data_IF_506330804522
#
_entry.id   IF_506330804522
#
_cell.length_a   1.000
_cell.length_b   1.000
_cell.length_c   1.000
_cell.angle_alpha   90.00
_cell.angle_beta   90.00
_cell.angle_gamma   90.00
#
_symmetry.space_group_name_H-M   'P 1'
#
loop_
_entity.id
_entity.type
_entity.pdbx_description
1 polymer ?
#
# COMPACT_ATOMS: atom_id res chain seq x y z
N UNK A 1 -40.30 -4.02 -24.46
CA UNK A 1 -40.66 -4.39 -22.55
C UNK A 1 -39.29 -5.29 -21.98
N UNK A 2 -38.53 -5.68 -22.96
CA UNK A 2 -37.50 -6.83 -22.59
C UNK A 2 -36.22 -6.30 -22.31
N UNK A 3 -35.86 -4.63 -23.08
CA UNK A 3 -34.79 -4.13 -23.45
C UNK A 3 -34.63 -3.05 -21.58
N UNK A 4 -35.58 -2.99 -20.61
CA UNK A 4 -35.58 -2.05 -20.01
C UNK A 4 -35.47 -2.83 -18.61
N UNK A 5 -35.75 -4.07 -18.65
CA UNK A 5 -35.54 -5.35 -17.83
C UNK A 5 -34.43 -5.74 -17.52
N UNK A 6 -33.52 -6.00 -19.04
CA UNK A 6 -31.88 -6.55 -19.23
C UNK A 6 -32.09 -5.02 -18.38
N UNK A 7 -31.56 -4.26 -18.85
CA UNK A 7 -30.92 -2.72 -18.45
C UNK A 7 -31.22 -2.54 -16.93
N UNK A 8 -32.15 -2.93 -16.34
CA UNK A 8 -32.25 -2.71 -14.93
C UNK A 8 -31.71 -4.15 -13.98
N UNK A 9 -31.42 -5.20 -14.48
CA UNK A 9 -30.94 -5.92 -14.05
C UNK A 9 -29.08 -5.68 -14.47
N UNK A 10 -29.43 -5.59 -15.45
CA UNK A 10 -27.07 -4.72 -15.44
C UNK A 10 -26.98 -3.90 -14.62
N UNK A 11 -27.91 -3.34 -14.18
CA UNK A 11 -27.69 -1.78 -13.05
C UNK A 11 -27.65 -2.58 -11.67
N UNK A 12 -28.49 -3.41 -11.43
CA UNK A 12 -28.77 -4.15 -10.32
C UNK A 12 -27.25 -5.15 -9.91
N UNK A 13 -26.86 -5.81 -10.98
CA UNK A 13 -25.25 -6.41 -11.03
C UNK A 13 -24.31 -5.65 -10.58
N UNK A 14 -23.96 -4.23 -11.38
CA UNK A 14 -23.35 -3.74 -11.38
C UNK A 14 -23.10 -3.09 -9.39
N UNK A 15 -23.99 -2.35 -9.49
CA UNK A 15 -24.33 -2.09 -8.24
C UNK A 15 -24.36 -2.99 -6.97
N UNK A 16 -24.68 -4.41 -7.17
CA UNK A 16 -24.28 -4.97 -6.21
C UNK A 16 -22.75 -5.58 -6.12
N UNK A 17 -22.02 -5.47 -7.00
CA UNK A 17 -20.83 -5.83 -7.25
C UNK A 17 -19.97 -4.70 -6.56
N UNK A 18 -20.16 -3.81 -7.32
CA UNK A 18 -19.73 -2.02 -6.44
C UNK A 18 -20.25 -1.83 -4.70
N UNK A 19 -20.98 -2.74 -4.24
CA UNK A 19 -21.14 -2.45 -2.27
C UNK A 19 -20.27 -3.43 -2.27
N UNK A 20 -20.70 -5.00 -3.26
CA UNK A 20 -19.21 -5.86 -2.21
C UNK A 20 -18.02 -5.31 -2.07
N UNK A 21 -17.39 -5.23 -3.37
CA UNK A 21 -16.53 -4.02 -3.33
C UNK A 21 -15.92 -2.89 -2.12
N UNK A 22 -17.37 -2.15 -2.06
CA UNK A 22 -16.48 -1.08 -1.16
C UNK A 22 -16.67 -1.61 0.29
N UNK A 23 -17.32 -2.86 0.37
CA UNK A 23 -17.82 -3.34 1.95
C UNK A 23 -16.56 -3.97 2.11
N UNK A 24 -15.44 -4.42 0.89
CA UNK A 24 -14.30 -5.13 1.17
C UNK A 24 -12.94 -4.33 1.53
N UNK A 25 -13.42 -3.13 0.82
CA UNK A 25 -12.58 -2.10 0.82
C UNK A 25 -12.66 -1.50 2.51
N UNK A 26 -13.56 -1.17 3.02
CA UNK A 26 -13.94 -0.50 4.34
C UNK A 26 -13.19 -1.59 5.44
N UNK A 27 -13.63 -3.16 5.37
CA UNK A 27 -13.07 -4.13 5.76
C UNK A 27 -11.31 -4.14 5.85
N UNK A 28 -11.20 -3.75 5.10
CA UNK A 28 -9.40 -3.71 4.77
C UNK A 28 -9.13 -2.83 5.34
N UNK A 29 -9.55 -1.45 4.99
CA UNK A 29 -8.95 -0.29 5.75
C UNK A 29 -9.33 0.11 7.52
N UNK A 30 -10.30 -1.07 7.78
CA UNK A 30 -10.54 -1.15 8.95
C UNK A 30 -9.37 -1.83 10.13
N UNK A 31 -9.06 -3.42 9.10
CA UNK A 31 -8.27 -4.37 9.60
C UNK A 31 -6.33 -3.19 9.85
N UNK A 32 -6.24 -2.63 8.88
CA UNK A 32 -4.78 -1.59 8.72
C UNK A 32 -5.26 -1.49 9.80
N UNK A 33 -6.29 -0.19 10.26
CA UNK A 33 -6.53 1.18 11.02
C UNK A 33 -6.11 0.07 13.01
N UNK A 34 -6.46 -1.26 12.72
CA UNK A 34 -6.36 -2.04 13.39
C UNK A 34 -5.03 -2.49 14.13
N UNK A 35 -3.89 -3.07 12.95
CA UNK A 35 -3.02 -3.17 12.90
C UNK A 35 -1.71 -1.81 13.59
N UNK A 36 -2.26 -0.92 12.98
CA UNK A 36 -1.37 0.54 13.58
C UNK A 36 -1.75 0.74 14.91
N UNK A 37 -2.84 0.57 15.38
CA UNK A 37 -3.25 0.36 16.76
C UNK A 37 -2.26 -0.57 17.80
N UNK A 38 -2.17 -2.17 17.53
CA UNK A 38 -1.12 -2.96 18.18
C UNK A 38 0.17 -2.47 17.48
N UNK A 39 -0.11 -1.91 16.58
CA UNK A 39 1.63 -1.53 16.22
C UNK A 39 2.05 -0.91 16.95
N UNK A 40 1.21 0.47 17.98
CA UNK A 40 1.63 1.15 18.52
C UNK A 40 1.65 0.75 20.50
N UNK A 41 0.90 0.12 20.02
CA UNK A 41 0.69 -1.01 21.49
C UNK A 41 2.30 -1.66 21.43
N UNK A 42 2.62 -2.42 20.81
CA UNK A 42 4.28 -2.75 20.46
C UNK A 42 5.60 -2.16 20.81
N UNK A 43 5.58 -0.52 19.99
CA UNK A 43 6.11 0.32 20.45
C UNK A 43 6.29 0.53 21.62
N UNK A 44 5.29 1.15 22.47
CA UNK A 44 4.92 1.21 23.61
C UNK A 44 5.87 0.79 24.87
N UNK A 45 5.55 -0.73 24.56
CA UNK A 45 6.46 -1.96 25.53
C UNK A 45 8.10 -1.54 25.08
N UNK A 46 8.10 -1.44 23.95
CA UNK A 46 9.67 -1.66 23.39
C UNK A 46 10.48 -0.13 23.96
N UNK A 47 9.75 1.00 23.93
CA UNK A 47 10.03 2.42 24.21
C UNK A 47 10.46 2.10 25.86
N UNK A 48 9.39 1.26 27.13
CA UNK A 48 9.83 1.40 28.35
C UNK A 48 11.21 0.48 28.62
N UNK A 49 10.98 -0.99 27.33
CA UNK A 49 11.99 -1.91 28.07
C UNK A 49 13.50 -1.27 26.76
N UNK A 50 13.71 -0.48 26.47
CA UNK A 50 14.85 0.54 25.90
C UNK A 50 15.31 1.13 26.74
N UNK A 51 14.22 2.11 27.23
CA UNK A 51 14.47 3.33 28.66
C UNK A 51 15.10 2.38 29.90
N UNK A 52 14.53 1.19 30.21
CA UNK A 52 15.34 1.11 31.78
C UNK A 52 16.46 0.14 31.13
N UNK A 53 16.66 -0.44 30.01
CA UNK A 53 18.33 -1.09 29.74
C UNK A 53 19.17 -0.09 29.67
N UNK A 54 18.80 1.08 29.06
CA UNK A 54 19.64 2.16 28.98
C UNK A 54 20.18 2.61 30.56
N UNK A 55 19.00 3.25 31.35
CA UNK A 55 19.05 2.92 32.99
C UNK A 55 19.98 2.35 33.59
N UNK A 56 19.43 0.91 33.44
CA UNK A 56 20.68 -0.12 34.02
C UNK A 56 22.05 -0.32 33.40
N UNK A 57 22.21 0.10 32.14
CA UNK A 57 23.62 0.11 32.00
C UNK A 57 24.19 1.30 32.48
N UNK A 58 23.74 2.47 32.91
CA UNK A 58 24.01 3.80 32.81
C UNK A 58 24.88 3.73 34.72
N UNK A 59 24.05 3.05 35.21
CA UNK A 59 24.15 3.07 36.68
C UNK A 59 25.25 1.60 37.14
N UNK A 60 25.92 1.30 35.87
CA UNK A 60 27.28 0.03 36.23
C UNK A 60 28.23 0.76 36.34
N UNK A 61 29.16 -0.19 37.07
CA UNK A 61 30.75 0.51 37.77
C UNK A 61 31.71 0.38 36.87
N UNK A 62 31.78 1.10 35.52
CA UNK A 62 32.13 1.26 34.68
C UNK A 62 32.30 2.50 34.27
N UNK A 63 34.05 2.77 33.49
CA UNK A 63 34.38 4.57 33.70
C UNK A 63 33.25 5.38 32.99
N UNK A 64 32.73 4.99 31.79
CA UNK A 64 31.42 5.74 30.73
C UNK A 64 30.49 5.53 30.79
N UNK A 65 29.98 4.42 32.22
CA UNK A 65 28.41 4.07 32.41
C UNK A 65 27.84 5.47 32.08
N UNK A 66 28.02 6.24 33.01
CA UNK A 66 26.92 7.43 32.87
C UNK A 66 26.65 8.26 31.78
N UNK A 67 27.53 8.40 31.05
CA UNK A 67 27.18 9.07 29.72
C UNK A 67 26.53 8.29 28.22
N UNK A 68 26.10 6.41 29.13
CA UNK A 68 25.16 6.42 28.03
C UNK A 68 23.60 6.40 28.75
N UNK A 69 23.48 7.76 29.62
CA UNK A 69 21.97 8.27 29.81
C UNK A 69 21.60 8.82 28.35
N UNK A 70 22.54 9.70 27.64
CA UNK A 70 22.92 10.27 26.81
C UNK A 70 21.76 9.53 25.84
N UNK A 71 21.95 8.62 26.00
CA UNK A 71 20.95 7.30 24.28
C UNK A 71 19.43 8.01 25.31
N UNK A 72 18.86 7.93 26.11
CA UNK A 72 17.52 8.16 26.43
C UNK A 72 16.70 8.96 25.78
N UNK A 73 17.50 10.26 25.61
CA UNK A 73 16.70 11.37 24.51
C UNK A 73 16.65 10.52 23.02
N UNK A 74 17.45 10.28 22.48
CA UNK A 74 17.63 9.63 21.42
C UNK A 74 16.48 7.87 21.18
N UNK A 75 16.48 7.29 22.25
CA UNK A 75 15.34 6.73 22.00
C UNK A 75 14.30 7.00 21.98
N UNK A 76 14.01 7.66 23.23
CA UNK A 76 12.72 8.88 23.23
C UNK A 76 12.20 9.71 21.47
N UNK A 77 13.14 10.03 20.91
CA UNK A 77 12.94 10.73 19.38
C UNK A 77 12.99 9.61 18.78
N UNK A 78 13.15 8.75 18.54
CA UNK A 78 12.89 7.37 18.01
C UNK A 78 11.38 6.85 17.81
N UNK A 79 11.13 6.62 18.98
CA UNK A 79 9.63 6.03 19.63
C UNK A 79 9.07 7.12 19.00
N UNK A 80 8.80 8.30 19.42
CA UNK A 80 8.16 9.33 18.91
C UNK A 80 7.86 9.12 17.11
N UNK A 81 8.93 9.25 16.70
CA UNK A 81 8.77 8.99 15.23
C UNK A 81 8.14 7.90 14.76
N UNK A 82 8.10 6.81 15.11
CA UNK A 82 7.42 5.58 14.75
C UNK A 82 5.69 5.76 14.97
N UNK A 83 5.63 6.16 16.55
CA UNK A 83 4.28 6.30 16.91
C UNK A 83 3.90 7.52 16.48
N UNK A 84 4.63 8.29 15.92
CA UNK A 84 3.55 9.51 14.78
C UNK A 84 3.39 9.30 13.87
N UNK A 85 4.38 8.34 13.00
CA UNK A 85 4.07 8.15 11.43
C UNK A 85 2.79 7.26 11.29
N UNK A 86 2.63 6.00 12.31
CA UNK A 86 1.71 5.29 12.72
C UNK A 86 0.33 6.21 12.65
N UNK A 87 0.13 7.34 13.70
CA UNK A 87 -0.84 8.09 13.99
C UNK A 87 -1.12 8.57 12.49
N UNK A 88 -0.55 8.95 12.16
CA UNK A 88 -0.68 9.87 10.57
C UNK A 88 -1.44 9.12 9.44
N UNK A 89 -0.74 7.66 9.05
CA UNK A 89 -1.48 6.48 8.60
C UNK A 89 -2.97 6.38 9.06
N UNK A 90 -3.06 6.20 10.49
CA UNK A 90 -4.34 5.87 11.07
C UNK A 90 -5.23 6.94 10.56
N UNK A 91 -5.04 8.19 11.22
CA UNK A 91 -5.65 9.53 10.62
C UNK A 91 -5.85 9.62 8.86
N UNK A 92 -5.26 9.21 7.96
CA UNK A 92 -5.27 9.15 6.56
C UNK A 92 -6.56 8.63 6.46
N UNK A 93 -6.57 7.11 7.00
CA UNK A 93 -7.28 6.19 6.65
C UNK A 93 -8.51 6.04 7.11
N UNK A 94 -9.01 6.81 8.54
CA UNK A 94 -9.89 7.28 8.96
C UNK A 94 -10.47 8.49 8.05
N UNK A 95 -9.91 9.21 7.86
CA UNK A 95 -10.56 10.69 6.95
C UNK A 95 -10.95 9.40 5.65
N UNK A 96 -10.45 8.87 4.55
CA UNK A 96 -10.50 8.59 3.54
C UNK A 96 -11.96 7.78 3.88
N UNK A 97 -11.72 6.70 4.69
CA UNK A 97 -13.37 6.10 5.21
C UNK A 97 -14.25 6.72 5.56
N UNK A 98 -14.55 7.94 6.19
CA UNK A 98 -15.67 8.81 6.74
C UNK A 98 -15.98 9.72 5.63
N UNK A 99 -15.11 10.18 4.60
CA UNK A 99 -15.04 10.78 3.58
C UNK A 99 -15.61 10.91 2.18
N UNK A 100 -15.02 8.98 1.79
CA UNK A 100 -15.05 8.98 0.54
C UNK A 100 -16.39 6.88 0.56
N UNK A 101 -15.54 6.26 1.70
CA UNK A 101 -15.90 4.81 1.50
C UNK A 101 -17.31 4.45 2.05
N UNK A 102 -17.47 5.15 3.31
CA UNK A 102 -18.80 5.12 4.28
C UNK A 102 -19.54 5.76 3.34
N UNK A 103 -20.06 7.11 3.33
CA UNK A 103 -21.16 7.70 2.30
C UNK A 103 -21.57 6.83 0.67
N UNK A 104 -20.44 6.56 0.02
CA UNK A 104 -20.87 5.83 -0.89
C UNK A 104 -21.55 4.21 -0.80
N UNK A 105 -21.49 3.46 0.01
CA UNK A 105 -22.13 2.32 0.91
C UNK A 105 -23.22 3.08 1.36
N UNK A 106 -23.30 3.70 1.84
CA UNK A 106 -24.98 4.00 2.54
C UNK A 106 -25.23 4.78 1.36
N UNK A 107 -25.10 4.93 0.01
CA UNK A 107 -25.80 5.77 -0.94
C UNK A 107 -26.39 4.54 -1.49
N UNK A 108 -25.57 3.45 -1.99
CA UNK A 108 -25.74 2.35 -2.29
C UNK A 108 -26.94 1.52 -1.64
N UNK A 109 -26.49 2.03 -0.65
CA UNK A 109 -28.44 1.01 0.44
C UNK A 109 -29.20 1.56 0.83
N UNK A 110 -29.57 2.72 0.02
CA UNK A 110 -29.92 4.07 0.29
C UNK A 110 -30.98 4.53 1.81
N UNK A 111 -29.68 4.69 2.60
CA UNK A 111 -29.73 4.52 3.87
C UNK A 111 -30.22 5.86 3.76
N UNK A 112 -31.03 6.64 4.66
CA UNK A 112 -31.33 7.85 4.93
C UNK A 112 -29.87 8.58 5.98
N UNK A 113 -29.62 10.08 5.84
CA UNK A 113 -28.33 10.55 6.04
C UNK A 113 -28.48 10.39 7.71
N UNK A 114 -29.77 10.84 8.28
CA UNK A 114 -29.64 11.07 9.95
C UNK A 114 -29.39 9.57 10.59
N UNK A 115 -29.53 8.35 9.33
CA UNK A 115 -29.47 6.37 10.42
C UNK A 115 -28.11 6.68 9.56
N UNK A 116 -26.90 6.91 8.98
CA UNK A 116 -26.17 7.20 8.40
C UNK A 116 -24.67 6.53 9.62
N UNK A 117 -25.07 7.49 10.61
CA UNK A 117 -24.02 7.67 12.03
C UNK A 117 -23.97 6.35 12.77
N UNK A 118 -24.87 5.35 12.79
CA UNK A 118 -25.08 4.05 13.02
C UNK A 118 -24.62 3.02 12.37
N UNK A 119 -24.33 3.10 11.12
CA UNK A 119 -23.81 2.07 10.33
C UNK A 119 -22.93 1.46 10.58
N UNK A 120 -21.45 2.17 10.59
CA UNK A 120 -20.12 2.36 10.26
C UNK A 120 -19.37 3.14 11.82
N UNK A 121 -18.35 1.59 11.87
CA UNK A 121 -17.87 2.61 13.16
C UNK A 121 -17.20 3.60 13.41
N UNK A 122 -16.31 3.76 11.74
CA UNK A 122 -15.30 5.72 11.85
C UNK A 122 -16.99 6.81 12.37
N UNK A 123 -17.90 6.80 11.39
CA UNK A 123 -18.65 7.90 10.73
C UNK A 123 -19.36 7.53 13.11
N UNK A 124 -19.86 6.75 12.81
CA UNK A 124 -20.40 6.58 14.43
C UNK A 124 -19.45 7.31 15.56
N UNK A 125 -18.37 6.45 15.31
CA UNK A 125 -17.15 7.27 16.20
C UNK A 125 -17.02 8.67 16.80
N UNK A 126 -16.87 9.29 15.18
CA UNK A 126 -16.82 11.02 15.04
C UNK A 126 -17.92 11.72 15.76
N UNK A 127 -19.06 11.00 15.45
CA UNK A 127 -20.43 11.33 16.13
C UNK A 127 -20.36 11.32 17.17
N UNK A 128 -20.14 10.20 18.07
CA UNK A 128 -20.10 10.35 19.37
C UNK A 128 -18.67 11.37 19.91
N UNK A 129 -17.53 11.64 19.42
CA UNK A 129 -16.73 12.27 19.69
C UNK A 129 -17.01 13.82 19.55
N UNK A 130 -17.83 14.05 18.55
CA UNK A 130 -18.34 15.45 18.54
C UNK A 130 -19.92 15.60 19.95
N UNK A 131 -20.53 14.52 20.08
CA UNK A 131 -21.56 14.57 20.94
C UNK A 131 -20.67 14.97 22.53
N UNK A 132 -20.15 14.03 22.69
CA UNK A 132 -19.35 13.86 24.09
C UNK A 132 -18.31 15.38 24.39
N UNK A 133 -18.19 15.82 23.78
CA UNK A 133 -17.44 16.80 24.21
C UNK A 133 -15.63 16.89 24.32
N UNK A 134 -14.62 17.08 23.67
CA UNK A 134 -13.24 17.03 23.85
C UNK A 134 -12.62 16.11 24.77
N UNK A 135 -13.02 14.70 24.57
CA UNK A 135 -12.30 13.82 25.19
C UNK A 135 -10.50 13.39 24.49
N UNK A 136 -9.27 13.77 25.06
CA UNK A 136 -8.38 13.53 24.48
C UNK A 136 -8.10 12.64 23.57
N UNK A 137 -8.40 12.55 22.79
CA UNK A 137 -7.70 11.37 21.32
C UNK A 137 -6.63 11.37 21.60
N UNK A 138 -6.07 9.91 21.79
CA UNK A 138 -4.41 9.87 22.09
C UNK A 138 -3.99 10.25 23.32
N UNK A 139 -4.22 9.66 24.88
CA UNK A 139 -3.56 9.70 25.66
C UNK A 139 -2.15 8.95 25.52
N UNK A 140 -2.18 8.20 24.68
CA UNK A 140 -0.43 7.99 23.79
C UNK A 140 -0.15 8.62 23.10
N UNK A 141 -0.41 9.68 22.26
CA UNK A 141 0.13 10.27 21.43
C UNK A 141 0.91 11.31 22.33
N UNK A 142 -0.08 11.98 23.11
CA UNK A 142 0.57 13.28 23.77
C UNK A 142 1.76 12.24 25.03
N UNK A 143 1.31 10.96 25.82
CA UNK A 143 2.09 11.16 26.54
C UNK A 143 3.96 10.62 25.36
N UNK A 144 3.84 10.42 23.88
CA UNK A 144 4.85 10.22 23.45
C UNK A 144 5.81 11.38 23.37
N UNK A 145 4.61 12.59 23.07
CA UNK A 145 4.69 13.89 22.65
C UNK A 145 5.70 14.78 23.64
N UNK A 146 4.93 14.73 25.08
CA UNK A 146 5.60 14.82 26.62
C UNK A 146 6.82 13.90 26.61
N UNK A 147 6.78 12.76 26.50
CA UNK A 147 8.19 12.00 26.57
C UNK A 147 9.36 12.39 25.82
N UNK A 148 9.35 12.54 24.49
CA UNK A 148 9.88 13.25 24.08
C UNK A 148 11.11 14.82 24.50
N UNK A 149 10.06 16.08 24.86
CA UNK A 149 10.54 16.64 25.48
C UNK A 149 10.66 16.83 26.70
N UNK A 150 10.45 15.79 27.23
CA UNK A 150 11.26 15.92 29.12
C UNK A 150 12.06 14.39 28.96
N UNK A 151 12.34 13.47 27.94
CA UNK A 151 13.81 12.96 28.21
C UNK A 151 14.78 13.24 28.36
N UNK A 152 15.10 14.60 27.47
CA UNK A 152 16.15 15.36 27.96
C UNK A 152 16.70 15.78 29.11
N UNK A 153 15.35 16.36 30.43
CA UNK A 153 15.49 16.47 31.24
C UNK A 153 15.81 15.50 32.64
N UNK A 154 15.00 14.33 32.08
CA UNK A 154 15.25 13.22 32.97
C UNK A 154 16.80 12.59 32.96
N UNK A 155 17.83 12.60 31.57
CA UNK A 155 18.63 12.74 31.39
C UNK A 155 19.27 13.39 32.02
N UNK A 156 19.49 14.90 32.18
CA UNK A 156 20.18 15.56 32.63
C UNK A 156 19.73 15.42 34.56
N UNK A 157 18.82 14.90 35.14
CA UNK A 157 18.75 14.85 36.23
C UNK A 157 19.70 13.21 36.87
N UNK A 158 19.48 12.44 36.19
CA UNK A 158 19.87 11.42 36.16
C UNK A 158 21.63 11.22 35.76
N UNK A 159 22.19 11.96 34.64
CA UNK A 159 23.44 11.72 34.39
C UNK A 159 24.08 12.97 35.54
N UNK A 160 23.43 13.90 36.00
CA UNK A 160 23.93 14.71 37.38
C UNK A 160 24.24 13.96 38.47
N UNK A 161 22.95 13.33 38.76
CA UNK A 161 22.60 12.66 40.30
C UNK A 161 23.89 11.43 39.91
N UNK A 162 24.43 11.14 38.51
CA UNK A 162 25.17 9.67 38.68
C UNK A 162 27.16 10.16 38.89
N UNK A 163 27.00 11.53 38.42
CA UNK A 163 28.38 12.17 38.03
C UNK A 163 28.62 13.24 38.98
N UNK A 164 28.10 13.92 39.51
CA UNK A 164 28.79 15.08 40.86
C UNK A 164 28.95 14.88 42.02
N UNK A 165 28.51 13.21 42.35
CA UNK A 165 29.21 12.97 43.52
C UNK A 165 30.69 12.51 43.50
N UNK A 166 30.98 11.73 41.95
CA UNK A 166 32.57 11.55 41.48
C UNK A 166 33.42 12.71 41.49
N UNK A 167 34.53 12.42 42.01
CA UNK A 167 36.08 13.11 41.60
C UNK A 167 36.54 13.01 40.19
N UNK A 168 36.01 12.18 39.58
CA UNK A 168 36.31 11.29 38.78
C UNK A 168 36.44 12.40 37.21
N UNK A 169 35.56 13.60 37.29
CA UNK A 169 35.44 13.75 36.16
C UNK A 169 35.42 15.87 36.10
N UNK A 170 36.05 16.85 35.52
CA UNK A 170 35.79 18.48 35.65
C UNK A 170 34.43 18.48 35.65
N UNK A 171 34.34 19.72 36.48
CA UNK A 171 33.15 19.92 36.48
C UNK A 171 33.08 20.31 35.43
N UNK A 172 33.69 21.51 34.65
CA UNK A 172 33.16 22.25 33.31
C UNK A 172 33.21 21.37 32.46
N UNK A 173 33.69 20.01 32.26
CA UNK A 173 33.18 18.67 31.14
C UNK A 173 31.88 18.52 31.27
N UNK A 174 31.23 18.00 32.62
CA UNK A 174 30.24 17.32 33.26
C UNK A 174 28.81 18.88 32.81
N UNK A 175 29.27 20.00 32.66
CA UNK A 175 28.40 20.66 32.60
C UNK A 175 27.92 20.97 31.25
N UNK A 176 29.22 21.31 30.65
CA UNK A 176 28.97 21.38 29.09
C UNK A 176 29.11 20.05 28.13
N UNK A 177 29.03 19.08 28.86
CA UNK A 177 28.22 17.66 28.02
C UNK A 177 27.02 17.56 28.25
N UNK A 178 26.28 18.08 29.62
CA UNK A 178 24.95 17.90 29.76
C UNK A 178 24.30 18.96 29.36
N UNK A 179 24.51 20.17 28.96
CA UNK A 179 24.04 20.89 28.08
C UNK A 179 23.99 21.31 26.54
N UNK A 180 25.18 20.78 25.93
CA UNK A 180 24.71 19.95 23.95
C UNK A 180 24.54 19.14 23.88
N UNK A 181 24.17 17.87 25.23
CA UNK A 181 22.91 16.94 24.50
C UNK A 181 21.74 17.49 25.06
N UNK A 182 21.45 18.34 26.24
CA UNK A 182 19.77 18.55 26.28
C UNK A 182 19.66 19.38 24.60
N UNK A 183 20.31 20.18 24.50
CA UNK A 183 20.32 21.81 23.68
C UNK A 183 20.14 21.12 22.00
N UNK A 184 21.41 19.77 22.30
CA UNK A 184 20.80 18.96 20.38
C UNK A 184 19.26 18.41 20.60
N UNK A 185 19.31 17.27 21.44
CA UNK A 185 17.99 16.62 21.50
C UNK A 185 16.96 17.78 21.29
N UNK A 186 17.18 18.80 22.30
CA UNK A 186 15.63 19.75 22.11
C UNK A 186 15.38 20.34 20.53
N UNK A 187 16.91 20.76 20.01
CA UNK A 187 16.87 20.94 18.50
C UNK A 187 16.35 20.02 17.93
N UNK A 188 17.16 18.65 17.84
CA UNK A 188 16.46 17.83 17.00
C UNK A 188 14.51 17.41 17.23
N UNK A 189 14.36 17.33 18.36
CA UNK A 189 12.52 17.20 18.72
C UNK A 189 11.96 18.29 18.12
N UNK A 190 12.31 19.49 18.25
CA UNK A 190 11.32 20.66 17.70
C UNK A 190 11.57 20.62 16.08
N UNK A 191 12.82 20.18 15.59
CA UNK A 191 12.90 20.28 13.72
C UNK A 191 12.44 18.99 13.48
N UNK A 192 11.94 18.14 14.21
CA UNK A 192 11.65 16.76 13.65
C UNK A 192 10.13 16.75 14.02
N UNK A 193 9.67 16.94 15.27
CA UNK A 193 8.24 17.68 15.11
C UNK A 193 7.47 18.36 13.77
N UNK A 194 8.22 19.74 13.77
CA UNK A 194 7.92 20.28 12.32
C UNK A 194 7.53 19.37 10.98
N UNK A 195 8.74 18.66 10.92
CA UNK A 195 8.69 17.94 9.83
C UNK A 195 8.03 16.95 9.64
N UNK A 196 7.66 16.31 10.67
CA UNK A 196 6.71 15.29 10.82
C UNK A 196 4.94 16.11 10.35
N UNK A 197 4.88 17.47 10.85
CA UNK A 197 3.63 18.00 10.93
C UNK A 197 3.34 17.83 9.16
N UNK A 198 4.55 18.48 8.69
CA UNK A 198 4.52 19.10 6.95
C UNK A 198 4.28 17.42 5.99
N UNK A 199 5.03 16.39 6.56
CA UNK A 199 5.46 15.31 5.78
C UNK A 199 5.02 14.63 5.62
N UNK A 200 3.94 13.92 7.20
CA UNK A 200 2.39 13.14 7.62
C UNK A 200 1.27 13.64 6.43
N UNK A 201 1.20 14.82 6.33
CA UNK A 201 0.59 15.42 5.03
C UNK A 201 0.43 14.84 3.60
N UNK A 202 2.14 14.86 2.99
CA UNK A 202 2.03 14.40 2.10
C UNK A 202 2.01 12.88 2.03
N UNK A 203 2.83 11.52 3.31
CA UNK A 203 3.09 10.43 3.37
C UNK A 203 1.59 10.20 3.04
N UNK A 204 0.37 10.18 3.66
CA UNK A 204 -1.35 9.80 3.98
C UNK A 204 -1.55 9.94 2.74
N UNK A 205 -0.83 10.44 1.20
CA UNK A 205 -1.11 10.13 -0.19
C UNK A 205 0.05 9.93 -1.07
N UNK A 206 1.43 9.47 -0.26
CA UNK A 206 2.30 8.75 -1.22
C UNK A 206 1.81 8.03 -2.11
N UNK A 207 1.78 8.05 -3.08
CA UNK A 207 1.40 6.69 -4.41
C UNK A 207 2.21 5.78 -4.26
N UNK A 208 1.89 4.41 -4.26
CA UNK A 208 2.50 3.41 -4.35
C UNK A 208 3.32 3.36 -6.33
N UNK A 209 4.50 3.30 -6.05
CA UNK A 209 5.23 4.14 -7.25
C UNK A 209 4.96 3.57 -8.59
N UNK A 210 4.16 4.68 -8.81
CA UNK A 210 4.08 4.86 -10.63
C UNK A 210 4.91 4.65 -11.22
N UNK A 211 5.41 3.66 -11.83
CA UNK A 211 6.66 3.48 -13.14
C UNK A 211 5.99 4.14 -14.58
N UNK A 212 5.86 5.41 -14.37
CA UNK A 212 5.32 6.01 -15.82
C UNK A 212 6.90 6.78 -16.42
N UNK A 213 7.20 6.98 -17.48
CA UNK A 213 7.60 7.74 -17.87
C UNK A 213 7.85 9.07 -17.36
N UNK A 214 9.08 9.46 -17.33
CA UNK A 214 10.04 10.59 -15.91
C UNK A 214 9.46 12.08 -16.76
N UNK A 215 8.97 11.85 -18.21
CA UNK A 215 8.18 13.38 -19.04
C UNK A 215 6.63 13.05 -18.70
N UNK A 216 5.93 14.01 -17.58
CA UNK A 216 3.98 14.42 -18.26
C UNK A 216 4.01 15.13 -19.33
N UNK A 217 4.91 16.14 -19.65
CA UNK A 217 4.79 16.86 -20.92
C UNK A 217 4.65 16.35 -22.29
N UNK A 218 5.22 15.36 -22.52
CA UNK A 218 4.91 14.77 -24.36
C UNK A 218 4.18 13.74 -23.98
N UNK A 219 3.64 13.10 -22.60
CA UNK A 219 2.86 12.37 -22.79
C UNK A 219 0.97 13.09 -22.65
N UNK A 220 1.25 14.58 -22.31
CA UNK A 220 0.24 15.37 -22.31
C UNK A 220 -0.51 15.35 -23.50
N UNK A 221 0.63 15.09 -24.70
CA UNK A 221 -0.27 15.96 -25.77
C UNK A 221 -0.81 15.11 -26.47
N UNK A 222 -0.44 13.77 -26.13
CA UNK A 222 -0.28 12.55 -27.06
C UNK A 222 -2.07 11.91 -26.50
N UNK A 223 -2.94 12.01 -25.85
CA UNK A 223 -3.74 11.19 -25.06
C UNK A 223 -5.18 12.07 -24.90
N UNK A 224 -6.05 11.89 -25.17
CA UNK A 224 -7.50 12.64 -25.26
C UNK A 224 -8.00 12.01 -23.41
N UNK A 225 -8.67 12.84 -22.52
CA UNK A 225 -9.47 12.44 -21.59
C UNK A 225 -10.57 11.21 -21.78
N UNK A 226 -10.11 10.10 -21.27
CA UNK A 226 -10.81 8.71 -21.22
C UNK A 226 -9.83 7.79 -22.42
N UNK A 227 -8.98 7.13 -22.10
CA UNK A 227 -8.25 6.10 -22.34
C UNK A 227 -8.43 4.55 -22.08
N UNK A 228 -8.60 3.63 -23.10
CA UNK A 228 -8.72 2.40 -22.69
C UNK A 228 -7.42 1.81 -22.55
N UNK A 229 -7.61 0.82 -21.36
CA UNK A 229 -6.18 -0.05 -21.06
C UNK A 229 -6.33 -1.98 -21.47
N UNK A 230 -5.40 -2.27 -21.62
CA UNK A 230 -5.22 -3.97 -21.41
C UNK A 230 -4.26 -4.17 -20.36
N UNK A 231 -4.87 -4.44 -19.03
CA UNK A 231 -3.86 -5.34 -17.84
C UNK A 231 -3.63 -6.53 -18.39
N UNK A 232 -2.55 -6.99 -17.87
CA UNK A 232 -1.97 -7.43 -18.82
C UNK A 232 -1.29 -8.34 -16.59
N UNK A 233 -1.37 -9.83 -16.45
CA UNK A 233 -0.61 -10.44 -15.37
C UNK A 233 0.75 -10.41 -16.04
N UNK A 234 1.85 -10.41 -15.34
CA UNK A 234 3.54 -10.79 -15.81
C UNK A 234 3.65 -12.28 -16.02
N UNK A 235 3.89 -12.81 -14.45
CA UNK A 235 3.77 -14.29 -14.52
C UNK A 235 3.03 -15.50 -15.34
N UNK A 236 3.40 -16.15 -15.88
CA UNK A 236 2.74 -16.97 -16.63
C UNK A 236 1.63 -16.46 -18.01
N UNK A 237 1.85 -15.17 -18.16
CA UNK A 237 0.90 -14.88 -19.29
C UNK A 237 1.61 -13.93 -20.31
N UNK A 238 2.75 -13.00 -19.83
CA UNK A 238 3.81 -11.91 -20.21
C UNK A 238 5.08 -12.83 -19.92
N UNK A 239 5.37 -13.24 -19.29
CA UNK A 239 6.77 -14.06 -19.20
C UNK A 239 6.50 -15.99 -18.68
N UNK A 240 7.23 -16.58 -18.66
CA UNK A 240 7.28 -17.56 -18.28
C UNK A 240 7.20 -18.01 -17.06
N UNK A 241 5.74 -18.82 -16.12
CA UNK A 241 6.25 -19.08 -14.57
C UNK A 241 6.93 -19.21 -13.74
N UNK A 242 8.26 -18.71 -13.66
CA UNK A 242 9.46 -19.31 -12.87
C UNK A 242 9.29 -19.77 -11.75
N UNK A 243 8.45 -19.40 -10.85
CA UNK A 243 7.61 -19.64 -9.51
C UNK A 243 8.86 -18.53 -8.43
N UNK A 244 8.44 -17.06 -8.78
CA UNK A 244 9.13 -15.80 -8.33
C UNK A 244 10.39 -15.78 -8.76
N UNK A 245 10.58 -15.00 -10.00
CA UNK A 245 11.89 -15.13 -10.55
C UNK A 245 12.41 -13.76 -9.83
N UNK A 246 13.64 -13.87 -9.81
CA UNK A 246 14.46 -12.56 -8.77
C UNK A 246 15.65 -12.04 -9.93
N UNK A 247 16.26 -12.91 -10.76
CA UNK A 247 17.52 -12.37 -12.06
C UNK A 247 16.69 -12.07 -13.10
N UNK A 248 17.17 -10.87 -13.38
CA UNK A 248 16.78 -10.61 -14.56
C UNK A 248 17.31 -11.07 -16.28
N UNK A 249 17.81 -12.13 -15.61
CA UNK A 249 18.47 -13.17 -17.04
C UNK A 249 17.06 -14.19 -17.34
N UNK A 250 16.37 -14.48 -16.01
CA UNK A 250 15.45 -15.65 -15.73
C UNK A 250 14.04 -15.40 -17.05
N UNK A 251 13.80 -13.77 -17.48
CA UNK A 251 12.85 -13.41 -18.00
C UNK A 251 12.77 -13.89 -19.16
N UNK A 252 11.92 -14.86 -19.37
CA UNK A 252 11.21 -15.97 -20.96
C UNK A 252 10.20 -15.64 -21.36
N UNK A 253 10.08 -14.92 -22.70
CA UNK A 253 8.96 -14.08 -23.06
C UNK A 253 8.61 -15.35 -23.75
N UNK A 254 6.85 -15.67 -23.92
CA UNK A 254 6.31 -16.81 -24.74
C UNK A 254 6.06 -16.13 -26.11
N UNK A 255 6.67 -16.89 -27.25
CA UNK A 255 6.69 -16.92 -28.82
C UNK A 255 6.19 -15.45 -29.15
N UNK A 256 5.16 -15.21 -28.44
CA UNK A 256 3.66 -14.64 -29.51
C UNK A 256 3.33 -13.33 -28.87
N UNK A 257 4.41 -12.89 -27.60
CA UNK A 257 4.13 -12.23 -26.65
C UNK A 257 4.35 -10.45 -27.41
N UNK A 258 5.55 -10.30 -28.20
CA UNK A 258 6.37 -9.01 -28.55
C UNK A 258 4.54 -9.01 -29.51
N UNK A 259 4.61 -9.81 -30.62
CA UNK A 259 3.35 -9.17 -31.81
C UNK A 259 2.03 -8.83 -30.89
N UNK A 260 1.80 -9.69 -30.44
CA UNK A 260 0.43 -9.67 -29.64
C UNK A 260 0.31 -8.28 -28.74
N UNK A 261 1.77 -7.82 -27.87
CA UNK A 261 1.56 -7.01 -27.62
C UNK A 261 1.35 -5.32 -28.42
N UNK A 262 2.58 -5.33 -29.61
CA UNK A 262 2.69 -4.45 -30.64
C UNK A 262 0.97 -4.11 -31.30
N UNK A 263 0.27 -5.31 -31.74
CA UNK A 263 -1.20 -5.38 -31.55
C UNK A 263 -1.87 -4.91 -30.94
N UNK A 264 -1.74 -4.99 -29.59
CA UNK A 264 -2.85 -4.08 -28.85
C UNK A 264 -2.49 -2.80 -28.48
N UNK A 265 -1.10 -2.39 -28.69
CA UNK A 265 -1.03 -1.09 -28.54
C UNK A 265 -0.73 -0.29 -29.85
N UNK A 266 -0.66 -0.88 -31.29
CA UNK A 266 -1.28 -0.47 -32.14
C UNK A 266 -2.44 -0.61 -32.43
N UNK A 267 -3.57 -1.15 -31.60
CA UNK A 267 -4.86 -0.43 -31.53
C UNK A 267 -5.64 0.31 -30.65
N UNK A 268 -4.55 1.35 -30.17
CA UNK A 268 -4.51 2.70 -29.35
C UNK A 268 -5.23 2.35 -27.88
N UNK A 269 -4.91 0.92 -27.23
CA UNK A 269 -4.94 0.45 -25.80
C UNK A 269 -3.69 0.46 -24.83
N UNK A 270 -3.79 1.55 -23.91
CA UNK A 270 -2.44 1.53 -22.82
C UNK A 270 -2.28 0.19 -22.42
N UNK A 271 -0.81 -0.12 -22.21
CA UNK A 271 -0.33 -1.32 -21.89
C UNK A 271 0.18 -1.09 -20.11
N UNK A 272 -0.77 -2.17 -19.57
CA UNK A 272 -0.38 -1.67 -17.96
C UNK A 272 -0.03 -3.54 -17.23
N UNK A 273 0.53 -3.68 -16.61
CA UNK A 273 0.88 -4.80 -15.77
C UNK A 273 0.33 -4.56 -14.30
N UNK A 274 -0.05 -5.53 -14.21
CA UNK A 274 -0.86 -5.56 -12.96
C UNK A 274 -0.46 -7.46 -12.33
N UNK A 275 0.20 -7.23 -11.15
CA UNK A 275 1.03 -8.61 -10.89
C UNK A 275 1.25 -8.72 -9.55
N UNK A 276 0.46 -9.88 -8.90
CA UNK A 276 0.97 -10.35 -7.31
C UNK A 276 2.00 -10.71 -7.34
N UNK A 277 2.99 -10.02 -6.14
CA UNK A 277 3.99 -10.11 -5.74
C UNK A 277 4.47 -10.64 -3.97
N UNK A 278 3.55 -11.79 -4.05
CA UNK A 278 3.83 -12.06 -2.60
C UNK A 278 5.17 -12.88 -1.68
N UNK A 279 5.96 -13.00 -3.25
CA UNK A 279 7.37 -13.28 -2.42
C UNK A 279 8.03 -11.99 -1.43
N UNK A 280 7.52 -10.98 -2.00
CA UNK A 280 8.48 -10.16 -1.20
C UNK A 280 7.80 -9.80 0.17
N UNK A 281 6.75 -10.04 0.81
CA UNK A 281 5.78 -10.49 2.30
C UNK A 281 6.51 -11.48 3.04
N UNK A 282 6.81 -12.68 1.66
CA UNK A 282 7.18 -14.15 2.35
C UNK A 282 9.04 -13.93 2.93
N UNK A 283 9.86 -12.71 2.34
CA UNK A 283 11.14 -12.64 2.61
C UNK A 283 11.76 -13.13 1.59
N UNK A 284 11.05 -13.51 0.08
CA UNK A 284 11.90 -14.62 -0.84
C UNK A 284 12.44 -13.55 -2.11
N UNK A 285 11.88 -12.59 -1.74
CA UNK A 285 11.67 -11.47 -3.19
C UNK A 285 12.60 -10.40 -2.52
N UNK A 286 13.23 -9.07 -2.60
CA UNK A 286 13.61 -7.99 -2.30
C UNK A 286 12.79 -6.91 -2.71
N UNK A 287 12.32 -5.92 -2.20
CA UNK A 287 11.81 -4.74 -3.64
C UNK A 287 12.70 -4.32 -4.37
N UNK A 288 13.87 -4.15 -3.90
CA UNK A 288 14.90 -3.79 -4.80
C UNK A 288 15.35 -4.71 -6.28
N UNK A 289 15.48 -6.21 -5.55
CA UNK A 289 15.27 -7.40 -7.08
C UNK A 289 14.22 -7.13 -7.74
N UNK A 290 13.01 -6.66 -7.24
CA UNK A 290 11.82 -6.90 -8.35
C UNK A 290 11.79 -5.09 -9.00
N UNK A 291 12.24 -4.69 -8.69
CA UNK A 291 12.56 -3.34 -9.22
C UNK A 291 13.53 -3.33 -10.04
N UNK A 292 14.62 -4.22 -10.31
CA UNK A 292 16.19 -4.47 -11.11
C UNK A 292 15.46 -5.82 -12.13
N UNK A 293 14.48 -6.49 -12.00
CA UNK A 293 14.13 -7.27 -12.81
C UNK A 293 13.13 -6.71 -13.80
N UNK A 294 12.09 -6.04 -13.19
CA UNK A 294 10.96 -5.25 -14.36
C UNK A 294 11.44 -3.70 -14.95
N UNK A 295 12.95 -3.26 -14.49
CA UNK A 295 13.78 -2.32 -15.32
C UNK A 295 13.83 -2.61 -16.77
N UNK A 296 14.79 -4.54 -16.36
CA UNK A 296 15.07 -5.16 -17.55
C UNK A 296 13.99 -5.62 -18.35
N UNK A 297 12.86 -5.96 -17.98
CA UNK A 297 11.64 -6.26 -18.60
C UNK A 297 11.04 -5.26 -19.57
N UNK A 298 11.52 -4.25 -18.73
CA UNK A 298 11.14 -2.44 -19.85
C UNK A 298 11.63 -2.46 -20.76
N UNK A 299 13.18 -2.64 -20.28
CA UNK A 299 14.27 -2.07 -21.26
C UNK A 299 14.36 -3.64 -22.90
N UNK A 300 13.99 -4.77 -22.81
CA UNK A 300 14.01 -5.93 -23.48
C UNK A 300 12.08 -5.55 -24.59
N UNK A 301 11.28 -4.64 -23.62
CA UNK A 301 10.04 -4.63 -24.53
C UNK A 301 10.32 -3.28 -25.31
N UNK A 302 11.05 -2.61 -24.53
CA UNK A 302 11.31 -1.33 -25.66
C UNK A 302 12.38 -1.26 -26.66
N UNK A 303 13.14 -2.39 -26.72
CA UNK A 303 13.53 -3.11 -28.11
C UNK A 303 13.03 -3.69 -29.03
N UNK A 304 12.06 -3.85 -28.50
CA UNK A 304 10.92 -4.19 -30.00
C UNK A 304 10.09 -3.15 -29.88
N UNK A 305 9.99 -2.09 -29.35
CA UNK A 305 8.91 -0.61 -29.78
C UNK A 305 7.85 -1.22 -28.80
N UNK A 306 7.44 -1.95 -28.12
CA UNK A 306 6.80 -2.15 -27.31
C UNK A 306 6.99 -1.06 -25.41
N UNK A 307 5.94 0.12 -25.26
CA UNK A 307 6.38 0.60 -24.10
C UNK A 307 4.94 0.33 -22.84
N UNK A 308 5.45 0.21 -22.51
CA UNK A 308 4.65 -0.20 -21.32
C UNK A 308 4.43 1.26 -20.56
N UNK A 309 3.15 1.70 -19.93
CA UNK A 309 2.84 2.76 -19.32
C UNK A 309 2.29 2.60 -18.01
N UNK A 310 2.27 1.75 -17.22
CA UNK A 310 2.97 1.48 -15.90
C UNK A 310 2.59 -0.14 -15.66
N UNK A 311 3.41 -0.10 -14.74
CA UNK A 311 3.64 -1.93 -13.98
C UNK A 311 2.95 -1.65 -12.65
N UNK A 312 2.20 -1.98 -11.84
CA UNK A 312 1.50 -1.98 -10.53
C UNK A 312 1.46 -3.45 -9.91
N UNK A 313 1.76 -3.53 -9.10
CA UNK A 313 2.68 -4.70 -8.24
C UNK A 313 1.41 -5.03 -6.90
N UNK A 314 1.19 -6.05 -6.27
CA UNK A 314 0.96 -6.53 -4.83
C UNK A 314 1.80 -7.12 -4.16
N UNK A 315 2.82 -6.51 -3.00
CA UNK A 315 3.74 -7.29 -2.09
C UNK A 315 2.82 -8.19 -1.24
N UNK A 316 1.51 -7.90 -0.88
CA UNK A 316 0.95 -8.89 0.06
C UNK A 316 0.71 -10.44 -0.23
N UNK A 317 -0.01 -11.32 0.30
CA UNK A 317 -0.73 -12.44 0.00
C UNK A 317 -1.80 -12.73 0.07
N UNK A 318 -2.28 -14.12 -0.59
CA UNK A 318 -3.86 -13.85 -0.68
C UNK A 318 -4.44 -14.29 0.38
N UNK A 319 -3.61 -14.51 1.70
CA UNK A 319 -4.62 -14.71 3.29
C UNK A 319 -4.93 -13.10 3.92
N UNK A 320 -3.95 -12.51 3.47
CA UNK A 320 -4.24 -11.11 3.76
C UNK A 320 -5.73 -10.16 3.15
N UNK A 321 -6.11 -11.15 2.53
CA UNK A 321 -7.22 -10.39 1.74
C UNK A 321 -7.27 -9.09 1.19
N UNK A 322 -5.83 -8.46 0.76
CA UNK A 322 -5.90 -7.09 0.60
C UNK A 322 -6.48 -6.78 -0.39
N UNK A 323 -6.51 -5.44 -0.44
CA UNK A 323 -6.84 -4.85 -1.84
C UNK A 323 -7.02 -4.55 -3.29
N UNK A 324 -5.07 -4.76 -3.15
CA UNK A 324 -4.32 -4.87 -4.06
C UNK A 324 -3.77 -5.90 -5.06
N UNK A 325 -4.09 -6.99 -4.14
CA UNK A 325 -4.07 -8.74 -4.73
C UNK A 325 -5.18 -9.51 -4.92
N UNK A 326 -4.81 -9.65 -6.32
CA UNK A 326 -5.80 -10.10 -6.96
C UNK A 326 -6.11 -11.73 -6.32
N UNK A 327 -7.59 -11.75 -5.87
CA UNK A 327 -8.66 -11.67 -6.95
C UNK A 327 -9.08 -10.27 -6.92
N UNK A 328 -8.32 -9.12 -5.61
CA UNK A 328 -9.40 -8.53 -5.41
C UNK A 328 -8.78 -6.75 -6.68
N UNK A 329 -9.42 -5.88 -6.74
CA UNK A 329 -9.20 -5.26 -8.24
C UNK A 329 -8.43 -4.17 -8.22
N UNK A 330 -7.90 -4.33 -6.60
CA UNK A 330 -7.15 -2.81 -6.37
C UNK A 330 -6.34 -2.22 -7.17
N UNK A 331 -5.43 -2.89 -8.32
CA UNK A 331 -4.12 -2.46 -9.00
C UNK A 331 -5.08 -1.97 -10.35
N UNK A 332 -5.78 -2.57 -10.87
CA UNK A 332 -6.84 -1.98 -12.12
C UNK A 332 -7.34 -0.68 -11.40
N UNK A 333 -8.02 -0.48 -10.41
CA UNK A 333 -8.41 0.87 -10.03
C UNK A 333 -7.51 2.12 -9.39
N UNK A 334 -6.32 1.57 -9.41
CA UNK A 334 -5.32 2.49 -8.90
C UNK A 334 -4.91 3.10 -10.39
N UNK A 335 -4.52 2.03 -11.54
CA UNK A 335 -4.32 2.71 -12.92
C UNK A 335 -5.94 3.32 -13.38
N UNK A 336 -7.01 2.87 -13.29
CA UNK A 336 -7.85 3.47 -13.32
C UNK A 336 -7.73 5.33 -13.12
N UNK A 337 -7.38 6.07 -11.94
CA UNK A 337 -7.49 6.63 -11.38
C UNK A 337 -6.08 7.65 -11.88
N UNK A 338 -5.19 7.10 -12.06
CA UNK A 338 -4.01 7.15 -12.45
C UNK A 338 -3.98 7.70 -13.95
N UNK A 339 -4.97 7.03 -14.86
CA UNK A 339 -4.83 7.48 -16.02
C UNK A 339 -5.95 8.05 -16.73
N UNK A 340 -7.04 8.17 -15.63
CA UNK A 340 -8.55 8.51 -15.97
C UNK A 340 -9.23 6.92 -16.72
N UNK A 341 -8.88 5.96 -17.09
CA UNK A 341 -9.28 5.07 -17.82
C UNK A 341 -10.59 4.72 -18.06
N UNK A 342 -10.97 4.36 -19.18
CA UNK A 342 -12.79 3.66 -19.53
C UNK A 342 -12.45 2.07 -19.52
N UNK A 343 -12.86 2.07 -17.78
CA UNK A 343 -12.85 0.28 -17.51
C UNK A 343 -14.01 -0.34 -18.42
N UNK A 344 -14.87 -0.25 -18.73
CA UNK A 344 -15.67 -0.98 -19.63
C UNK A 344 -15.58 -1.03 -20.81
N UNK A 345 -14.65 -0.91 -21.61
CA UNK A 345 -13.92 -0.42 -22.40
C UNK A 345 -12.48 -1.40 -22.77
N UNK A 346 -11.75 -1.74 -21.35
CA UNK A 346 -10.72 -2.09 -21.16
C UNK A 346 -10.70 -3.25 -21.00
N UNK A 347 -9.99 -3.93 -21.13
CA UNK A 347 -9.51 -6.13 -20.90
C UNK A 347 -8.64 -6.25 -19.99
N UNK A 348 -8.87 -7.34 -19.22
CA UNK A 348 -7.54 -8.22 -18.25
C UNK A 348 -7.71 -9.12 -18.80
N UNK A 349 -6.11 -9.50 -18.85
CA UNK A 349 -5.41 -10.75 -20.07
C UNK A 349 -4.24 -11.57 -18.35
N UNK A 350 -5.00 -12.91 -18.25
CA UNK A 350 -4.40 -13.48 -17.44
C UNK A 350 -4.75 -14.96 -17.38
N UNK A 351 -3.80 -15.42 -16.30
CA UNK A 351 -3.37 -17.04 -16.69
C UNK A 351 -4.30 -17.67 -15.34
N UNK A 352 -4.36 -16.85 -14.45
CA UNK A 352 -5.45 -17.51 -13.27
C UNK A 352 -7.09 -17.21 -12.83
N UNK A 353 -7.41 -17.84 -12.24
CA UNK A 353 -8.70 -17.29 -11.78
C UNK A 353 -8.93 -15.96 -10.95
N UNK A 354 -7.89 -15.79 -10.17
CA UNK A 354 -7.62 -14.33 -9.23
C UNK A 354 -7.82 -13.63 -10.47
N UNK A 355 -6.99 -13.36 -11.66
CA UNK A 355 -6.92 -12.61 -13.03
C UNK A 355 -8.39 -11.84 -13.20
N UNK A 356 -9.19 -13.29 -13.23
CA UNK A 356 -10.39 -13.34 -13.98
C UNK A 356 -11.20 -12.26 -13.13
N UNK A 357 -11.10 -12.71 -11.86
CA UNK A 357 -12.59 -12.35 -10.71
C UNK A 357 -11.70 -11.05 -10.46
N UNK A 358 -10.26 -10.43 -10.71
CA UNK A 358 -10.15 -9.17 -10.64
C UNK A 358 -10.21 -8.17 -11.44
N UNK A 359 -10.51 -8.56 -13.12
CA UNK A 359 -11.04 -8.11 -14.17
C UNK A 359 -12.38 -7.18 -13.80
N UNK A 360 -13.47 -8.86 -13.79
CA UNK A 360 -14.80 -8.79 -12.92
C UNK A 360 -15.35 -7.66 -11.97
N UNK A 361 -14.28 -7.80 -11.18
CA UNK A 361 -14.46 -6.83 -9.99
C UNK A 361 -14.11 -5.07 -10.45
N UNK A 362 -13.27 -5.39 -10.95
CA UNK A 362 -12.75 -3.80 -12.01
C UNK A 362 -14.15 -3.31 -12.81
N UNK A 363 -15.01 -4.07 -13.03
CA UNK A 363 -15.60 -3.90 -14.42
C UNK A 363 -15.14 -3.99 -15.48
N UNK A 364 -13.79 -4.35 -15.66
CA UNK A 364 -13.14 -4.60 -16.81
C UNK A 364 -13.37 -6.23 -18.02
N UNK A 365 -12.97 -6.20 -18.96
CA UNK A 365 -13.55 -7.33 -19.61
C UNK A 365 -12.16 -8.46 -19.24
N UNK A 366 -12.49 -9.55 -19.29
CA UNK A 366 -11.57 -10.61 -18.45
C UNK A 366 -11.12 -11.45 -19.79
N UNK A 367 -9.95 -11.50 -19.90
CA UNK A 367 -9.66 -12.61 -20.77
C UNK A 367 -8.79 -13.90 -20.30
N UNK A 368 -9.19 -15.00 -20.34
CA UNK A 368 -8.06 -16.21 -19.41
C UNK A 368 -7.73 -17.28 -20.47
N UNK A 369 -6.25 -16.86 -20.09
CA UNK A 369 -5.47 -17.57 -21.14
C UNK A 369 -4.43 -18.94 -20.17
N UNK A 370 -4.07 -19.81 -21.31
CA UNK A 370 -3.85 -21.11 -20.74
C UNK A 370 -2.30 -21.51 -20.52
N UNK A 371 -1.69 -20.23 -20.92
CA UNK A 371 -0.20 -20.43 -20.51
C UNK A 371 0.41 -20.47 -19.47
N UNK A 372 -0.20 -20.02 -18.26
CA UNK A 372 0.04 -20.74 -16.72
C UNK A 372 0.90 -21.76 -16.56
N UNK A 373 1.72 -21.91 -15.55
CA UNK A 373 2.12 -23.30 -14.82
C UNK A 373 1.45 -23.51 -13.53
N UNK A 374 0.85 -24.71 -13.61
CA UNK A 374 -0.10 -25.60 -12.53
C UNK A 374 0.57 -26.71 -12.03
N UNK A 375 0.17 -27.11 -10.69
CA UNK A 375 0.33 -28.41 -10.30
C UNK A 375 -1.59 -29.04 -10.78
N UNK A 376 -0.80 -30.12 -10.35
CA UNK A 376 -2.17 -30.98 -11.06
C UNK A 376 -3.81 -30.28 -10.03
N UNK A 377 -3.60 -29.92 -8.77
CA UNK A 377 -4.66 -29.41 -8.01
C UNK A 377 -5.31 -28.19 -8.41
N UNK A 378 -4.23 -27.52 -9.12
CA UNK A 378 -4.73 -26.06 -9.32
C UNK A 378 -5.59 -25.91 -10.69
N UNK A 379 -4.57 -27.08 -11.62
CA UNK A 379 -5.28 -27.42 -12.81
C UNK A 379 -6.91 -27.75 -12.65
N UNK A 380 -6.66 -28.93 -11.61
CA UNK A 380 -8.56 -29.40 -11.60
C UNK A 380 -9.53 -28.36 -11.04
N UNK A 381 -8.87 -27.17 -10.04
CA UNK A 381 -9.90 -25.96 -9.85
C UNK A 381 -10.02 -25.46 -11.07
N UNK A 382 -8.62 -24.67 -11.78
CA UNK A 382 -8.84 -24.20 -12.62
C UNK A 382 -9.86 -24.89 -13.83
N UNK A 383 -10.03 -26.17 -14.52
CA UNK A 383 -10.98 -26.31 -15.04
C UNK A 383 -12.41 -26.51 -14.53
N UNK A 384 -12.57 -26.76 -13.30
CA UNK A 384 -13.73 -26.42 -12.44
C UNK A 384 -14.35 -25.24 -12.97
N UNK A 385 -13.71 -24.36 -12.20
CA UNK A 385 -13.93 -22.72 -12.28
C UNK A 385 -14.40 -22.90 -13.86
N UNK A 386 -13.45 -22.82 -14.57
CA UNK A 386 -13.98 -22.39 -16.11
C UNK A 386 -15.15 -23.62 -16.80
N UNK A 387 -15.23 -24.47 -16.42
CA UNK A 387 -16.70 -25.28 -17.08
C UNK A 387 -18.33 -24.44 -15.90
N UNK A 388 -17.68 -24.44 -14.66
CA UNK A 388 -18.67 -24.00 -13.72
C UNK A 388 -19.10 -21.87 -14.54
N UNK A 389 -18.54 -21.66 -14.73
CA UNK A 389 -18.57 -20.26 -15.68
C UNK A 389 -18.54 -20.88 -17.29
N UNK A 390 -18.59 -21.70 -17.95
CA UNK A 390 -18.91 -21.54 -19.01
C UNK A 390 -17.76 -20.70 -19.77
N UNK A 391 -16.71 -20.56 -19.39
CA UNK A 391 -15.70 -19.57 -19.72
C UNK A 391 -14.67 -20.17 -20.54
N UNK A 392 -14.48 -19.57 -21.66
CA UNK A 392 -13.53 -19.93 -22.78
C UNK A 392 -12.11 -19.35 -22.96
N UNK A 393 -11.32 -20.62 -22.75
CA UNK A 393 -9.48 -20.18 -22.47
C UNK A 393 -8.93 -19.75 -23.62
N UNK A 394 -8.36 -19.05 -23.66
CA UNK A 394 -7.93 -18.29 -25.06
C UNK A 394 -6.08 -19.45 -25.27
N UNK A 395 -5.81 -19.74 -26.36
CA UNK A 395 -4.58 -20.46 -26.09
C UNK A 395 -3.10 -19.75 -25.86
N UNK A 396 -3.55 -18.25 -25.39
CA UNK A 396 -2.47 -17.56 -25.65
C UNK A 396 -2.40 -16.25 -25.87
N UNK A 397 -1.40 -15.16 -25.79
CA UNK A 397 -1.72 -13.75 -25.23
C UNK A 397 -2.01 -13.50 -26.75
N UNK A 398 -1.98 -14.47 -28.19
CA UNK A 398 -2.07 -13.70 -29.38
C UNK A 398 -3.95 -14.12 -29.87
N UNK A 399 -4.48 -14.98 -28.90
CA UNK A 399 -5.96 -15.05 -29.59
C UNK A 399 -6.77 -14.23 -28.45
N UNK A 400 -5.94 -14.20 -27.29
CA UNK A 400 -6.71 -12.92 -26.35
C UNK A 400 -6.54 -11.56 -27.04
N UNK A 401 -5.23 -10.87 -28.00
CA UNK A 401 -4.90 -9.42 -28.69
C UNK A 401 -6.00 -9.73 -29.70
N UNK A 402 -5.86 -10.75 -30.18
CA UNK A 402 -6.62 -11.09 -31.34
C UNK A 402 -8.61 -10.54 -31.39
N UNK A 403 -8.82 -11.02 -29.80
CA UNK A 403 -10.22 -10.61 -29.21
C UNK A 403 -10.66 -8.95 -29.20
N UNK A 404 -9.47 -7.93 -28.41
CA UNK A 404 -9.65 -6.86 -28.67
C UNK A 404 -9.54 -5.91 -29.47
N UNK A 405 -10.77 -5.18 -29.55
CA UNK A 405 -11.04 -4.35 -30.83
C UNK A 405 -10.57 -3.54 -31.09
N UNK A 406 -10.52 -2.93 -32.29
CA UNK A 406 -9.25 -1.08 -32.54
C UNK A 406 -10.62 -0.56 -31.08
N UNK A 407 -9.76 0.78 -31.18
CA UNK A 407 -10.07 2.20 -30.40
C UNK A 407 -11.00 2.78 -31.83
N UNK A 408 -11.93 3.10 -31.64
CA UNK A 408 -12.45 3.71 -33.06
C UNK A 408 -12.83 5.26 -32.05
#
# INVERSE_FOLDING_TARGET
METDESLKNCDKSKSAGRLEYLFALHRDLRGEIRDRIAQRDRFAVQFLVAVCAVVSVSIMEFEYAPFLAAFIPVVAIFYFVQISYSYAVHNGISEFLRNRVEPEIAGLLDVPAQARHGMFWETRWEFLRRIRGNFPIGIRQRFFEVAMFAAPLVFLFLFLALVLGSDRYSKTFVWTYAVLVCAASECAAFWIKRRLSAACVRASFAPRQKFAPDDPVELRNKYKLSDRAVFIDRDGTLIVDKIQPKDPSEIEFFPDTFESLREIQSKGYRLIIATNQDGIRQGKLTEGEFFKFNARLRERLAGEGIYLDAIYYSPHEDKDGHFSFKPNPGMLFQAAEDFRLDMRNSYMIGDRPSDYLAALGAGVIPLLVGTGTYSAEEKARLDEFVRNRGLRICSGLREAANRIPLVR
#
